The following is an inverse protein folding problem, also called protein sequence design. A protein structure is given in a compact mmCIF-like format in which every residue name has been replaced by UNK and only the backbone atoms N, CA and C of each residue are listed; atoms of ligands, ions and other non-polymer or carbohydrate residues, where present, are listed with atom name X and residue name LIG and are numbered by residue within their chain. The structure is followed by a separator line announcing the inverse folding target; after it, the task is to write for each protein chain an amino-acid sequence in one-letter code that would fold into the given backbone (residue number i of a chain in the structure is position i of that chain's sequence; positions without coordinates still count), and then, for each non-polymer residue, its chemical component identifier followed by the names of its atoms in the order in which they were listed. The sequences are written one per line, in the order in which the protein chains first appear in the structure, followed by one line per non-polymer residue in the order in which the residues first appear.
data_IF_670468848127
#
_entry.id   IF_670468848127
#
_cell.length_a   1.000
_cell.length_b   1.000
_cell.length_c   1.000
_cell.angle_alpha   90.00
_cell.angle_beta   90.00
_cell.angle_gamma   90.00
#
_symmetry.space_group_name_H-M   'P 1'
#
loop_
_entity.id
_entity.type
_entity.pdbx_description
1 polymer ?
#
# COMPACT_ATOMS: atom_id res chain seq x y z
N UNK A 1 -54.38 -35.13 31.92
CA UNK A 1 -53.72 -34.38 33.21
C UNK A 1 -52.04 -34.72 32.31
N UNK A 2 -51.10 -33.37 31.61
CA UNK A 2 -51.34 -32.68 31.78
C UNK A 2 -51.12 -31.83 30.02
N UNK A 3 -51.22 -30.66 30.02
CA UNK A 3 -51.02 -29.86 28.64
C UNK A 3 -49.44 -29.17 28.39
N UNK A 4 -48.36 -30.07 27.71
CA UNK A 4 -47.20 -29.08 27.49
C UNK A 4 -47.44 -28.76 26.04
N UNK A 5 -48.19 -27.17 25.75
CA UNK A 5 -47.66 -25.69 24.95
C UNK A 5 -47.07 -26.49 23.71
N UNK A 6 -47.72 -26.17 22.62
CA UNK A 6 -47.47 -26.20 20.59
C UNK A 6 -46.11 -24.37 21.48
N UNK A 7 -45.44 -24.74 20.90
CA UNK A 7 -44.27 -23.52 20.73
C UNK A 7 -45.19 -22.63 19.84
N UNK A 8 -45.03 -21.44 19.21
CA UNK A 8 -45.34 -21.09 17.66
C UNK A 8 -43.97 -21.27 17.05
N UNK A 9 -44.43 -21.46 15.51
CA UNK A 9 -43.33 -21.62 14.76
C UNK A 9 -42.63 -19.90 14.88
N UNK A 10 -41.94 -19.31 15.23
CA UNK A 10 -41.23 -17.92 15.04
C UNK A 10 -40.75 -18.22 13.26
N UNK A 11 -41.76 -18.30 12.30
CA UNK A 11 -40.94 -17.52 10.97
C UNK A 11 -40.09 -16.70 11.10
N UNK A 12 -38.99 -16.86 11.22
CA UNK A 12 -38.08 -15.79 11.19
C UNK A 12 -37.93 -15.57 9.59
N UNK A 13 -38.42 -14.24 8.92
CA UNK A 13 -38.12 -13.83 7.99
C UNK A 13 -37.47 -12.74 7.88
N UNK A 14 -36.19 -13.53 8.07
CA UNK A 14 -34.77 -12.59 7.81
C UNK A 14 -35.21 -12.14 6.53
N UNK A 15 -35.07 -10.84 6.94
CA UNK A 15 -35.14 -9.84 5.68
C UNK A 15 -34.45 -9.76 4.66
N UNK A 16 -34.51 -10.59 3.24
CA UNK A 16 -34.15 -10.66 2.15
C UNK A 16 -33.11 -8.75 1.91
N UNK A 17 -31.81 -8.85 2.13
CA UNK A 17 -30.88 -7.73 2.18
C UNK A 17 -29.28 -8.57 2.39
N UNK A 18 -28.75 -9.18 2.01
CA UNK A 18 -27.95 -9.50 1.50
C UNK A 18 -27.30 -9.41 0.02
N UNK A 19 -26.69 -8.06 0.61
CA UNK A 19 -25.90 -6.70 -0.23
C UNK A 19 -25.02 -7.86 -0.48
N UNK A 20 -24.72 -8.10 -2.00
CA UNK A 20 -23.68 -9.07 -2.69
C UNK A 20 -22.30 -8.78 -2.10
N UNK A 21 -21.85 -9.29 -0.82
CA UNK A 21 -20.20 -8.72 -0.54
C UNK A 21 -19.62 -9.59 -1.19
N UNK A 22 -19.17 -9.30 -2.62
CA UNK A 22 -17.80 -9.77 -3.37
C UNK A 22 -17.08 -9.88 -2.22
N UNK A 23 -16.53 -11.17 -2.13
CA UNK A 23 -15.60 -11.66 -1.39
C UNK A 23 -14.50 -11.17 -1.09
N UNK A 24 -14.10 -9.90 -0.49
CA UNK A 24 -13.17 -9.21 -0.56
C UNK A 24 -11.49 -10.00 -0.52
N UNK A 25 -10.77 -10.03 -1.38
CA UNK A 25 -9.60 -9.95 -1.31
C UNK A 25 -8.63 -9.37 0.20
N UNK A 26 -7.78 -10.65 0.62
CA UNK A 26 -7.03 -9.69 1.67
C UNK A 26 -6.32 -8.95 0.97
N UNK A 27 -6.04 -8.50 -0.10
CA UNK A 27 -5.32 -7.53 -0.63
C UNK A 27 -6.05 -6.33 -0.93
N UNK A 28 -7.15 -6.65 -1.10
CA UNK A 28 -8.29 -5.18 -1.24
C UNK A 28 -8.43 -4.40 0.17
N UNK A 29 -8.61 -5.14 1.30
CA UNK A 29 -8.63 -4.95 2.17
C UNK A 29 -7.21 -3.91 2.75
N UNK A 30 -6.34 -4.85 2.65
CA UNK A 30 -4.93 -3.51 2.78
C UNK A 30 -4.80 -2.18 2.08
N UNK A 31 -5.06 -2.10 1.20
CA UNK A 31 -4.69 -1.68 -0.14
C UNK A 31 -5.96 -0.39 0.72
N UNK A 32 -6.80 -0.94 1.19
CA UNK A 32 -8.05 0.53 1.23
C UNK A 32 -7.97 0.76 2.70
N UNK A 33 -7.27 0.10 3.77
CA UNK A 33 -6.37 0.53 5.15
C UNK A 33 -5.62 1.24 5.04
N UNK A 34 -4.50 1.29 3.57
CA UNK A 34 -3.54 1.86 3.17
C UNK A 34 -3.92 3.47 2.44
N UNK A 35 -4.80 3.65 1.86
CA UNK A 35 -5.62 4.48 1.33
C UNK A 35 -6.24 5.32 2.29
N UNK A 36 -6.84 4.83 3.47
CA UNK A 36 -7.65 5.31 5.04
C UNK A 36 -6.02 6.18 5.87
N UNK A 37 -5.24 5.43 5.77
CA UNK A 37 -3.80 5.30 6.70
C UNK A 37 -2.78 7.18 6.47
N UNK A 38 -3.13 6.74 4.74
CA UNK A 38 -2.44 8.00 4.49
C UNK A 38 -3.34 8.90 3.92
N UNK A 39 -4.68 8.95 3.97
CA UNK A 39 -5.49 10.10 3.89
C UNK A 39 -5.10 10.89 4.47
N UNK A 40 -5.51 12.57 4.39
CA UNK A 40 -5.66 13.32 4.96
C UNK A 40 -6.66 13.89 5.66
N UNK A 41 -7.14 12.65 6.11
CA UNK A 41 -8.68 13.21 7.18
C UNK A 41 -8.18 12.12 8.06
N UNK A 42 -7.08 11.40 8.41
CA UNK A 42 -7.10 10.22 9.32
C UNK A 42 -6.04 11.00 9.93
N UNK A 43 -4.68 11.72 9.60
CA UNK A 43 -3.77 12.59 10.35
C UNK A 43 -3.54 14.00 10.49
N UNK A 44 -4.07 14.06 11.74
CA UNK A 44 -4.49 15.54 12.45
C UNK A 44 -3.30 16.94 11.95
N UNK A 45 -2.62 16.69 10.64
CA UNK A 45 -1.81 16.90 9.53
C UNK A 45 -0.79 16.37 8.57
N UNK A 46 -0.56 16.93 7.70
CA UNK A 46 -0.04 16.13 6.30
C UNK A 46 1.50 15.07 6.99
N UNK A 47 1.04 13.79 6.66
CA UNK A 47 2.33 12.70 7.52
C UNK A 47 3.74 13.25 7.37
N UNK A 48 4.39 13.23 8.16
CA UNK A 48 5.95 13.72 7.94
C UNK A 48 6.38 12.85 7.09
N UNK A 49 7.27 13.53 6.11
CA UNK A 49 7.79 12.76 4.72
C UNK A 49 8.65 11.30 4.80
N UNK A 50 9.25 11.45 6.19
CA UNK A 50 9.98 10.25 6.30
C UNK A 50 9.00 8.96 6.70
N UNK A 51 7.67 9.30 7.11
CA UNK A 51 6.83 8.29 7.31
C UNK A 51 6.45 7.86 5.91
N UNK A 52 6.08 8.45 5.09
CA UNK A 52 5.49 8.05 3.94
C UNK A 52 6.62 7.25 3.01
N UNK A 53 8.05 7.54 3.06
CA UNK A 53 9.09 7.34 2.45
C UNK A 53 9.44 6.11 2.86
N UNK A 54 9.37 5.90 4.25
CA UNK A 54 9.95 4.75 4.95
C UNK A 54 9.10 3.55 4.61
N UNK A 55 7.65 3.95 4.25
CA UNK A 55 6.43 2.84 4.00
C UNK A 55 6.50 2.44 2.56
N UNK A 56 6.35 3.48 1.87
CA UNK A 56 6.77 3.31 0.39
C UNK A 56 7.85 2.66 -0.01
N UNK A 57 9.22 2.60 0.64
CA UNK A 57 10.32 2.01 0.50
C UNK A 57 9.72 0.35 1.27
N UNK A 58 9.19 -0.23 2.54
CA UNK A 58 8.95 -1.24 2.67
C UNK A 58 7.99 -2.20 1.83
N UNK A 59 6.94 -1.13 0.94
CA UNK A 59 5.69 -1.79 0.28
C UNK A 59 6.71 -1.95 -0.73
N UNK A 60 7.65 -1.35 -1.64
CA UNK A 60 8.35 -1.80 -2.74
C UNK A 60 9.15 -3.28 -2.78
N UNK A 61 9.74 -2.84 -1.87
CA UNK A 61 10.33 -4.45 -1.33
C UNK A 61 9.29 -5.60 -1.39
N UNK A 62 8.64 -5.51 -0.34
CA UNK A 62 7.84 -6.22 -0.61
C UNK A 62 6.68 -6.64 -1.89
N UNK A 63 6.15 -5.95 -2.87
CA UNK A 63 5.74 -6.17 -3.93
C UNK A 63 6.69 -6.92 -5.14
N UNK A 64 7.82 -6.87 -4.94
CA UNK A 64 9.03 -8.25 -5.48
C UNK A 64 8.50 -9.65 -5.74
N UNK A 65 8.11 -9.95 -4.48
CA UNK A 65 7.19 -11.11 -3.92
C UNK A 65 6.02 -11.32 -4.48
N UNK A 66 5.60 -10.29 -4.85
CA UNK A 66 3.82 -10.04 -4.63
C UNK A 66 3.77 -10.82 -6.54
N UNK A 67 2.29 -11.31 -6.42
CA UNK A 67 1.66 -11.48 -7.73
C UNK A 67 1.45 -10.26 -8.10
N UNK A 68 1.28 -10.00 -9.78
CA UNK A 68 1.35 -8.64 -10.23
C UNK A 68 0.32 -8.08 -9.80
N UNK A 69 -1.21 -8.53 -9.84
CA UNK A 69 -2.44 -7.33 -9.48
C UNK A 69 -1.72 -6.69 -8.48
N UNK A 70 -1.36 -7.31 -7.05
CA UNK A 70 -1.16 -6.17 -6.12
C UNK A 70 0.26 -5.82 -6.19
N UNK A 71 1.18 -6.22 -7.23
CA UNK A 71 2.11 -5.67 -7.47
C UNK A 71 1.84 -4.29 -7.75
N UNK A 72 0.96 -4.61 -9.03
CA UNK A 72 0.68 -3.07 -9.81
C UNK A 72 0.24 -1.96 -8.55
N UNK A 73 -0.73 -2.23 -8.15
CA UNK A 73 -1.64 -1.63 -6.84
C UNK A 73 -0.33 -0.93 -6.06
N UNK A 74 0.51 -1.70 -5.44
CA UNK A 74 1.70 -1.29 -4.97
C UNK A 74 2.27 -0.01 -5.17
N UNK A 75 2.61 -0.57 -6.77
CA UNK A 75 2.98 0.78 -7.97
C UNK A 75 2.60 1.88 -7.70
N UNK A 76 1.43 1.76 -8.17
CA UNK A 76 0.41 2.80 -8.21
C UNK A 76 0.23 3.58 -7.11
N UNK A 77 -0.37 2.51 -5.86
CA UNK A 77 0.07 3.56 -4.57
C UNK A 77 1.07 4.56 -4.09
N UNK A 78 2.05 4.00 -4.23
CA UNK A 78 3.36 4.53 -4.17
C UNK A 78 3.35 5.81 -5.46
N UNK A 79 3.02 5.68 -6.30
CA UNK A 79 2.73 7.02 -7.23
C UNK A 79 1.97 8.13 -6.72
N UNK A 80 0.79 7.64 -6.01
CA UNK A 80 -0.56 8.39 -5.56
C UNK A 80 0.50 9.13 -4.21
N UNK A 81 1.67 8.60 -3.47
CA UNK A 81 2.22 8.96 -2.24
C UNK A 81 3.22 10.28 -2.81
N UNK A 82 4.16 9.87 -3.93
CA UNK A 82 4.92 10.62 -4.40
C UNK A 82 4.20 11.76 -5.10
N UNK A 83 3.32 11.84 -5.52
CA UNK A 83 2.60 13.12 -6.14
C UNK A 83 2.21 13.98 -4.70
N UNK A 84 1.44 13.42 -3.91
CA UNK A 84 1.53 13.94 -2.92
C UNK A 84 2.27 14.94 -2.11
N UNK A 85 3.91 14.29 -1.90
CA UNK A 85 4.76 14.71 -1.03
C UNK A 85 6.07 14.53 -2.04
N UNK A 86 6.57 15.85 -2.60
CA UNK A 86 7.76 16.29 -3.66
C UNK A 86 8.91 15.55 -2.76
N UNK A 87 8.79 15.61 -1.79
CA UNK A 87 9.99 15.27 -1.39
C UNK A 87 10.29 13.94 -1.59
N UNK A 88 9.25 12.90 -1.95
CA UNK A 88 9.92 11.64 -2.05
C UNK A 88 10.36 11.43 -3.54
N UNK A 89 10.19 12.48 -4.36
CA UNK A 89 10.40 12.02 -5.51
C UNK A 89 11.81 12.30 -5.75
N UNK A 90 12.72 12.80 -5.13
CA UNK A 90 13.81 12.58 -4.76
C UNK A 90 14.43 11.13 -4.29
N UNK A 91 13.50 10.82 -3.94
CA UNK A 91 13.66 8.84 -3.58
C UNK A 91 14.13 8.26 -5.37
N UNK A 92 13.20 8.54 -6.41
CA UNK A 92 13.24 8.35 -7.88
C UNK A 92 14.34 8.55 -8.12
N UNK A 93 15.67 9.66 -8.00
CA UNK A 93 16.85 10.01 -8.50
C UNK A 93 17.72 8.71 -8.06
N UNK A 94 18.78 8.81 -9.14
CA UNK A 94 20.19 7.61 -8.54
C UNK A 94 20.88 8.96 -8.43
N UNK A 95 20.70 10.33 -7.72
CA UNK A 95 21.59 11.56 -8.26
C UNK A 95 22.58 11.39 -6.92
N UNK A 96 23.85 11.21 -6.51
CA UNK A 96 24.72 10.70 -5.62
C UNK A 96 24.55 12.06 -4.36
N UNK A 97 23.07 11.57 -3.59
CA UNK A 97 22.71 12.58 -2.00
C UNK A 97 23.61 12.27 -1.52
N UNK A 98 24.27 13.08 -1.06
CA UNK A 98 25.60 13.37 0.37
C UNK A 98 24.66 13.18 1.77
N UNK A 99 24.12 11.65 1.91
CA UNK A 99 23.56 11.61 3.12
C UNK A 99 23.92 10.52 3.74
N UNK A 100 24.89 10.69 4.57
CA UNK A 100 25.79 9.96 5.11
C UNK A 100 25.00 8.86 6.49
N UNK A 101 24.21 8.31 6.28
CA UNK A 101 23.23 7.33 6.50
C UNK A 101 22.96 6.43 5.66
N UNK A 102 23.26 4.61 6.09
CA UNK A 102 22.19 3.45 5.32
C UNK A 102 21.07 3.42 5.66
N UNK A 103 20.03 3.08 4.57
CA UNK A 103 18.77 2.56 4.63
C UNK A 103 18.59 1.31 5.72
N UNK A 104 18.19 1.17 7.02
CA UNK A 104 18.13 0.24 7.88
C UNK A 104 16.42 -0.51 7.95
N UNK A 105 16.16 -1.57 6.25
CA UNK A 105 15.28 -1.90 6.72
C UNK A 105 14.51 -2.83 8.23
N UNK A 106 15.45 -3.39 8.75
CA UNK A 106 14.89 -3.95 10.41
C UNK A 106 14.38 -3.22 10.86
N UNK A 107 15.06 -1.83 11.42
CA UNK A 107 14.21 -0.78 12.05
C UNK A 107 12.70 -0.80 11.98
N UNK A 108 11.80 -1.42 12.93
CA UNK A 108 10.60 -0.77 12.83
C UNK A 108 9.82 0.25 12.96
N UNK A 109 10.95 1.48 13.96
CA UNK A 109 10.69 2.92 13.54
C UNK A 109 10.96 3.20 12.82
N UNK A 110 9.75 4.34 11.57
CA UNK A 110 9.73 4.87 10.70
C UNK A 110 10.95 6.35 10.09
N UNK A 111 10.79 6.81 11.78
CA UNK A 111 11.89 8.07 11.96
C UNK A 111 13.34 6.95 12.63
N UNK A 112 13.61 6.24 12.51
CA UNK A 112 14.79 5.49 12.64
C UNK A 112 15.57 4.61 11.38
N UNK A 113 14.95 4.25 10.45
CA UNK A 113 15.03 3.72 9.36
C UNK A 113 16.19 3.91 8.32
N UNK A 114 15.89 5.58 8.24
CA UNK A 114 16.85 6.37 7.81
C UNK A 114 16.30 6.16 6.12
N UNK A 115 15.05 6.62 5.81
CA UNK A 115 14.29 6.12 4.36
C UNK A 115 14.80 7.03 3.39
N UNK A 116 15.70 8.41 3.46
CA UNK A 116 16.31 9.04 2.66
C UNK A 116 16.95 8.71 1.97
N UNK A 117 18.30 7.96 2.94
CA UNK A 117 19.48 7.22 2.73
C UNK A 117 19.73 6.67 1.58
N UNK A 118 18.56 6.29 0.91
CA UNK A 118 18.50 5.04 0.05
C UNK A 118 17.52 5.75 -1.56
N UNK A 119 18.08 5.02 -2.36
CA UNK A 119 16.85 5.49 -3.70
C UNK A 119 15.56 4.31 -3.95
N UNK A 120 14.41 4.20 -4.84
CA UNK A 120 13.39 3.31 -4.82
C UNK A 120 14.20 2.57 -6.12
N UNK A 121 15.15 1.88 -5.79
CA UNK A 121 15.89 0.12 -6.45
C UNK A 121 15.51 -0.41 -6.99
N UNK A 122 13.97 -0.99 -6.13
CA UNK A 122 13.15 -1.79 -6.28
C UNK A 122 12.23 -1.46 -7.75
N UNK A 123 12.02 -0.22 -7.82
CA UNK A 123 11.40 -0.21 -8.99
C UNK A 123 12.23 -0.03 -10.81
N UNK A 124 12.93 0.10 -10.52
CA UNK A 124 14.21 -0.61 -11.14
C UNK A 124 14.46 -2.05 -11.61
N UNK A 125 14.16 -2.51 -10.18
CA UNK A 125 14.04 -4.15 -10.55
C UNK A 125 13.05 -4.82 -11.36
N UNK A 126 11.68 -4.16 -10.52
CA UNK A 126 10.30 -4.45 -11.25
C UNK A 126 9.98 -3.86 -12.78
N UNK A 127 10.69 -2.68 -13.36
CA UNK A 127 11.09 -2.67 -14.84
C UNK A 127 11.43 -3.22 -15.52
N UNK A 128 12.95 -3.90 -15.08
CA UNK A 128 13.56 -4.59 -15.94
C UNK A 128 13.17 -5.81 -16.18
N UNK A 129 12.88 -6.78 -14.74
CA UNK A 129 13.00 -8.60 -14.18
C UNK A 129 12.05 -8.82 -14.22
N UNK A 130 10.73 -8.04 -13.71
CA UNK A 130 9.57 -8.81 -13.35
C UNK A 130 8.84 -9.47 -14.33
N UNK A 131 7.96 -10.57 -14.62
CA UNK A 131 7.71 -11.57 -15.77
C UNK A 131 6.59 -10.36 -16.12
N UNK A 132 5.48 -10.08 -15.72
CA UNK A 132 4.32 -9.22 -16.54
C UNK A 132 4.61 -7.76 -16.49
N UNK A 133 4.48 -7.86 -18.32
CA UNK A 133 4.82 -6.11 -18.79
C UNK A 133 4.02 -5.27 -18.15
N UNK A 134 2.77 -5.65 -17.59
CA UNK A 134 2.17 -4.47 -17.11
C UNK A 134 2.49 -4.22 -15.60
N UNK A 135 3.17 -4.54 -15.20
CA UNK A 135 4.07 -4.35 -14.08
C UNK A 135 5.46 -3.36 -14.43
N UNK A 136 6.24 -3.90 -15.05
CA UNK A 136 7.57 -3.12 -15.74
C UNK A 136 6.92 -1.77 -16.10
N UNK A 137 5.92 -1.51 -17.23
CA UNK A 137 6.02 -0.22 -17.82
C UNK A 137 5.30 0.54 -16.60
N UNK A 138 4.30 -0.28 -15.56
CA UNK A 138 4.04 0.68 -14.76
C UNK A 138 5.17 1.25 -13.55
N UNK A 139 6.17 0.44 -13.31
CA UNK A 139 7.44 0.69 -12.34
C UNK A 139 8.09 1.69 -13.76
N UNK A 140 8.68 1.59 -14.96
CA UNK A 140 8.79 2.44 -15.29
C UNK A 140 8.42 4.11 -15.96
N UNK A 141 7.03 4.11 -15.78
CA UNK A 141 6.35 5.45 -15.55
C UNK A 141 6.68 6.26 -14.04
N UNK A 142 6.55 5.08 -13.40
CA UNK A 142 6.78 5.93 -12.13
C UNK A 142 8.38 6.34 -12.06
N UNK A 143 9.60 5.82 -12.39
CA UNK A 143 10.60 6.35 -12.58
C UNK A 143 10.38 7.47 -13.18
N UNK A 144 9.95 7.55 -14.30
CA UNK A 144 10.19 8.83 -15.23
C UNK A 144 9.37 10.50 -14.52
N UNK A 145 8.51 9.87 -13.44
CA UNK A 145 7.75 11.11 -12.59
C UNK A 145 8.71 12.15 -12.49
N UNK A 146 8.51 13.24 -12.97
CA UNK A 146 8.50 14.30 -12.43
C UNK A 146 7.42 15.11 -12.48
N UNK A 147 7.53 16.26 -10.98
CA UNK A 147 6.04 16.82 -10.77
C UNK A 147 6.63 18.55 -11.32
#
# INVERSE_FOLDING_TARGET
MTDIEASPDIQSNSSKNAASHKSQSLSDLVFRALHLAFSRRTSAGASPPWRSAAFAKRLLTASLQWPPNTALRAITFVGDLVERDPKLEALLSTDDRSVNGVYRPELDDPQLCNPFGANFWELHLLAKTYWDKRVNKAAAKLLNFSS
#
